data_IF_852235010437
#
_entry.id   IF_852235010437
#
_cell.length_a   1.000
_cell.length_b   1.000
_cell.length_c   1.000
_cell.angle_alpha   90.00
_cell.angle_beta   90.00
_cell.angle_gamma   90.00
#
_symmetry.space_group_name_H-M   'P 1'
#
loop_
_entity.id
_entity.type
_entity.pdbx_description
1 polymer ?
#
# COMPACT_ATOMS: atom_id res chain seq x y z
N UNK A 1 -47.14 -7.35 -9.05
CA UNK A 1 -45.83 -8.26 -8.08
C UNK A 1 -45.40 -8.67 -9.70
N UNK A 2 -45.41 -9.61 -10.90
CA UNK A 2 -44.80 -9.95 -11.78
C UNK A 2 -43.88 -8.69 -12.64
N UNK A 3 -45.03 -8.01 -13.13
CA UNK A 3 -44.11 -6.43 -13.61
C UNK A 3 -43.51 -5.36 -12.28
N UNK A 4 -43.35 -5.67 -11.25
CA UNK A 4 -42.86 -4.74 -10.42
C UNK A 4 -41.01 -5.52 -10.24
N UNK A 5 -41.36 -6.86 -10.09
CA UNK A 5 -40.12 -7.69 -10.18
C UNK A 5 -39.54 -7.79 -11.36
N UNK A 6 -39.70 -7.74 -12.41
CA UNK A 6 -39.30 -7.46 -13.60
C UNK A 6 -38.99 -6.03 -13.53
N UNK A 7 -39.21 -5.46 -13.63
CA UNK A 7 -38.61 -3.90 -13.52
C UNK A 7 -37.73 -3.35 -12.04
N UNK A 8 -37.74 -4.66 -10.95
CA UNK A 8 -36.53 -4.28 -10.52
C UNK A 8 -35.00 -4.92 -10.77
N UNK A 9 -35.43 -6.03 -11.78
CA UNK A 9 -34.60 -6.97 -12.60
C UNK A 9 -34.21 -6.45 -13.65
N UNK A 10 -34.42 -5.49 -13.91
CA UNK A 10 -34.21 -4.13 -15.42
C UNK A 10 -33.09 -3.38 -14.67
N UNK A 11 -33.41 -2.76 -13.68
CA UNK A 11 -32.57 -1.37 -12.91
C UNK A 11 -31.27 -2.33 -11.94
N UNK A 12 -30.62 -3.83 -12.29
CA UNK A 12 -29.71 -3.89 -11.96
C UNK A 12 -30.14 -4.97 -10.47
N UNK A 13 -31.31 -4.56 -9.89
CA UNK A 13 -31.67 -5.81 -8.35
C UNK A 13 -31.74 -7.05 -8.76
N UNK A 14 -31.00 -8.40 -9.14
CA UNK A 14 -30.75 -9.41 -9.55
C UNK A 14 -31.50 -10.73 -7.88
N UNK A 15 -31.38 -9.69 -6.99
CA UNK A 15 -32.00 -10.79 -5.70
C UNK A 15 -33.45 -10.52 -5.29
N UNK A 16 -34.15 -9.73 -6.37
CA UNK A 16 -35.75 -9.82 -6.96
C UNK A 16 -35.77 -10.78 -7.17
N UNK A 17 -36.46 -11.71 -6.11
CA UNK A 17 -37.67 -12.73 -7.06
C UNK A 17 -39.46 -12.58 -6.63
N UNK A 18 -39.94 -13.18 -7.67
CA UNK A 18 -41.19 -12.90 -7.64
C UNK A 18 -41.73 -14.47 -6.82
N UNK A 19 -42.63 -14.25 -6.38
CA UNK A 19 -43.75 -15.62 -5.59
C UNK A 19 -44.85 -15.88 -6.14
N UNK A 20 -45.13 -16.52 -7.03
CA UNK A 20 -46.95 -16.88 -7.50
C UNK A 20 -47.00 -18.14 -6.74
N UNK A 21 -48.10 -18.27 -6.04
CA UNK A 21 -48.95 -19.70 -5.15
C UNK A 21 -50.09 -19.71 -6.41
N UNK A 22 -50.15 -19.94 -7.35
CA UNK A 22 -51.16 -20.74 -8.25
C UNK A 22 -50.84 -21.95 -8.94
N UNK A 23 -51.17 -22.75 -9.10
CA UNK A 23 -51.15 -24.08 -9.86
C UNK A 23 -51.24 -23.96 -11.30
N UNK A 24 -51.01 -23.12 -12.10
CA UNK A 24 -51.50 -22.44 -13.05
C UNK A 24 -49.76 -22.51 -14.07
N UNK A 25 -50.13 -21.71 -15.54
CA UNK A 25 -49.06 -20.69 -15.86
C UNK A 25 -48.32 -20.04 -15.66
N UNK A 26 -48.85 -19.25 -15.03
CA UNK A 26 -48.00 -17.95 -14.13
C UNK A 26 -46.97 -18.75 -13.04
N UNK A 27 -47.44 -19.52 -12.32
CA UNK A 27 -46.30 -20.22 -11.32
C UNK A 27 -45.32 -20.64 -12.38
N UNK A 28 -45.32 -21.18 -13.55
CA UNK A 28 -44.38 -21.37 -14.43
C UNK A 28 -43.31 -20.77 -14.77
N UNK A 29 -43.79 -19.34 -15.01
CA UNK A 29 -43.56 -18.10 -15.61
C UNK A 29 -42.86 -17.14 -14.56
N UNK A 30 -43.04 -17.38 -13.44
CA UNK A 30 -42.29 -16.96 -11.80
C UNK A 30 -41.48 -17.48 -11.43
N UNK A 31 -41.16 -18.98 -11.75
CA UNK A 31 -40.28 -19.54 -11.35
C UNK A 31 -39.10 -19.80 -13.02
N UNK A 32 -39.25 -19.22 -14.11
CA UNK A 32 -38.34 -19.65 -14.93
C UNK A 32 -37.79 -17.60 -14.69
N UNK A 33 -38.41 -16.42 -14.24
CA UNK A 33 -38.03 -15.56 -14.50
C UNK A 33 -37.05 -15.33 -13.25
N UNK A 34 -37.36 -16.32 -11.71
CA UNK A 34 -36.38 -16.45 -10.72
C UNK A 34 -35.02 -17.42 -11.01
N UNK A 35 -35.62 -18.13 -11.88
CA UNK A 35 -33.77 -18.89 -12.73
C UNK A 35 -33.31 -18.08 -13.61
N UNK A 36 -33.92 -17.43 -14.65
CA UNK A 36 -33.24 -16.55 -15.26
C UNK A 36 -32.58 -15.22 -14.27
N UNK A 37 -33.10 -14.51 -13.65
CA UNK A 37 -32.32 -13.96 -12.54
C UNK A 37 -30.90 -14.42 -11.98
N UNK A 38 -31.23 -15.78 -11.60
CA UNK A 38 -30.61 -16.48 -10.94
C UNK A 38 -29.02 -16.82 -11.82
N UNK A 39 -29.08 -17.06 -13.01
CA UNK A 39 -28.38 -17.01 -13.98
C UNK A 39 -27.89 -16.03 -14.22
N UNK A 40 -28.20 -15.09 -14.49
CA UNK A 40 -27.96 -13.69 -14.89
C UNK A 40 -26.82 -13.31 -13.81
N UNK A 41 -27.20 -12.94 -12.09
CA UNK A 41 -26.48 -12.84 -11.09
C UNK A 41 -24.91 -13.93 -11.18
N UNK A 42 -25.43 -15.06 -11.46
CA UNK A 42 -23.99 -15.88 -11.78
C UNK A 42 -22.93 -15.79 -12.49
N UNK A 43 -23.72 -15.40 -13.95
CA UNK A 43 -22.92 -14.41 -15.12
C UNK A 43 -22.46 -13.44 -14.94
N UNK A 44 -23.15 -12.07 -14.01
CA UNK A 44 -22.07 -11.05 -13.51
C UNK A 44 -21.40 -11.36 -12.50
N UNK A 45 -21.26 -11.89 -11.76
CA UNK A 45 -20.34 -12.72 -10.93
C UNK A 45 -18.86 -12.98 -11.82
N UNK A 46 -19.27 -13.82 -12.68
CA UNK A 46 -18.37 -14.89 -13.06
C UNK A 46 -17.17 -13.84 -14.00
N UNK A 47 -17.91 -13.06 -14.44
CA UNK A 47 -17.97 -11.50 -15.27
C UNK A 47 -16.93 -10.76 -14.89
N UNK A 48 -17.09 -10.02 -13.57
CA UNK A 48 -16.69 -9.87 -12.46
C UNK A 48 -15.28 -9.99 -11.76
N UNK A 49 -15.32 -11.65 -11.76
CA UNK A 49 -14.08 -12.31 -10.98
C UNK A 49 -13.10 -12.38 -12.49
N UNK A 50 -13.82 -12.34 -13.93
CA UNK A 50 -12.40 -12.39 -14.71
C UNK A 50 -11.99 -10.96 -15.04
N UNK A 51 -12.94 -10.46 -15.12
CA UNK A 51 -12.35 -8.78 -15.49
C UNK A 51 -11.44 -8.77 -14.23
N UNK A 52 -11.37 -8.57 -12.63
CA UNK A 52 -10.55 -8.25 -11.74
C UNK A 52 -9.35 -9.49 -12.16
N UNK A 53 -9.19 -10.97 -12.73
CA UNK A 53 -7.98 -11.86 -12.97
C UNK A 53 -6.95 -11.09 -13.81
N UNK A 54 -7.94 -10.47 -14.88
CA UNK A 54 -7.45 -10.07 -16.07
C UNK A 54 -6.56 -8.66 -15.68
N UNK A 55 -6.95 -7.88 -14.83
CA UNK A 55 -6.21 -6.57 -14.46
C UNK A 55 -5.24 -7.15 -13.48
N UNK A 56 -5.41 -8.07 -12.81
CA UNK A 56 -4.27 -8.68 -11.79
C UNK A 56 -2.97 -9.14 -12.80
N UNK A 57 -3.44 -10.08 -13.89
CA UNK A 57 -2.41 -10.52 -15.27
C UNK A 57 -1.33 -9.58 -15.56
N UNK A 58 -2.70 -8.53 -15.99
CA UNK A 58 -1.51 -7.12 -16.55
C UNK A 58 -0.93 -6.38 -15.66
N UNK A 59 -1.12 -5.75 -14.51
CA UNK A 59 -0.34 -5.58 -13.61
C UNK A 59 0.62 -6.15 -13.18
N UNK A 60 0.72 -7.88 -13.27
CA UNK A 60 2.11 -8.47 -12.98
C UNK A 60 2.66 -8.54 -14.25
N UNK A 61 2.02 -8.53 -15.19
CA UNK A 61 2.83 -9.00 -16.76
C UNK A 61 3.60 -7.24 -16.76
N UNK A 62 2.97 -5.73 -16.44
CA UNK A 62 3.62 -4.64 -16.46
C UNK A 62 4.93 -4.91 -15.53
N UNK A 63 4.50 -5.12 -13.81
CA UNK A 63 5.82 -5.63 -13.28
C UNK A 63 6.70 -6.35 -13.76
N UNK A 64 6.60 -7.25 -14.32
CA UNK A 64 7.32 -8.04 -14.84
C UNK A 64 8.74 -7.72 -16.21
N UNK A 65 7.89 -6.46 -16.65
CA UNK A 65 8.42 -5.79 -17.73
C UNK A 65 9.70 -4.78 -16.93
N UNK A 66 9.72 -4.69 -16.24
CA UNK A 66 10.82 -3.99 -15.11
C UNK A 66 11.77 -5.21 -14.95
N UNK A 67 12.70 -5.93 -15.31
CA UNK A 67 13.97 -6.84 -15.61
C UNK A 67 14.29 -7.09 -14.35
N UNK A 68 13.95 -7.25 -13.00
CA UNK A 68 14.90 -6.84 -11.70
C UNK A 68 15.83 -7.58 -12.00
N UNK A 69 16.21 -8.51 -12.35
CA UNK A 69 17.65 -9.37 -12.28
C UNK A 69 19.01 -8.20 -12.99
N UNK A 70 18.05 -7.87 -14.37
CA UNK A 70 19.28 -6.67 -14.93
C UNK A 70 19.61 -5.38 -14.07
N UNK A 71 18.27 -4.87 -13.37
CA UNK A 71 18.79 -4.11 -12.56
C UNK A 71 19.72 -4.10 -11.40
N UNK A 72 19.58 -5.60 -10.80
CA UNK A 72 20.55 -5.46 -9.46
C UNK A 72 21.97 -6.10 -10.47
N UNK A 73 21.94 -6.61 -11.39
CA UNK A 73 23.19 -6.94 -12.06
C UNK A 73 24.06 -5.65 -12.53
N UNK A 74 22.83 -4.76 -12.89
CA UNK A 74 24.05 -3.53 -13.40
C UNK A 74 24.64 -2.66 -12.38
N UNK A 75 23.30 -2.80 -11.46
CA UNK A 75 24.39 -2.52 -9.95
C UNK A 75 25.28 -2.89 -9.15
N UNK A 76 25.03 -4.19 -9.09
CA UNK A 76 26.71 -4.97 -8.62
C UNK A 76 27.79 -4.58 -9.55
N UNK A 77 27.59 -4.47 -11.05
CA UNK A 77 28.60 -4.26 -11.66
C UNK A 77 29.02 -2.59 -11.52
N UNK A 78 28.07 -1.50 -10.93
CA UNK A 78 28.58 -0.71 -10.72
C UNK A 78 29.44 -0.38 -9.16
N UNK A 79 29.09 -0.98 -7.93
CA UNK A 79 29.18 -1.16 -7.09
C UNK A 79 30.74 -1.64 -7.41
N UNK A 80 30.77 -3.19 -8.18
CA UNK A 80 32.64 -3.56 -7.85
C UNK A 80 33.12 -2.45 -8.51
N UNK A 81 32.94 -1.90 -9.47
CA UNK A 81 33.70 -0.79 -10.15
C UNK A 81 34.39 0.23 -9.19
N UNK A 82 33.18 0.78 -8.04
CA UNK A 82 33.34 1.36 -7.17
C UNK A 82 34.55 0.74 -5.94
N UNK A 83 34.72 -0.14 -5.54
CA UNK A 83 35.46 -0.85 -5.27
C UNK A 83 36.75 -1.60 -5.43
N UNK A 84 36.48 -1.35 -6.81
CA UNK A 84 37.66 -1.38 -6.99
C UNK A 84 38.83 -0.06 -7.53
N UNK A 85 38.11 1.19 -7.80
CA UNK A 85 38.83 2.51 -7.91
C UNK A 85 38.51 2.77 -6.02
N UNK A 86 38.42 2.35 -5.40
CA UNK A 86 39.02 2.31 -3.45
C UNK A 86 37.34 3.68 -3.52
N UNK A 87 36.79 3.90 -3.96
CA UNK A 87 35.12 4.57 -3.36
C UNK A 87 33.97 3.71 -3.00
N UNK A 88 34.29 3.49 -1.60
CA UNK A 88 33.55 2.78 -0.77
C UNK A 88 32.36 3.76 -0.35
N UNK A 89 32.24 4.73 -0.43
CA UNK A 89 31.33 5.56 -0.43
C UNK A 89 29.98 5.82 -1.41
N UNK A 90 30.47 5.57 -2.74
CA UNK A 90 29.73 5.00 -4.02
C UNK A 90 29.35 3.72 -3.62
N UNK A 91 30.47 2.84 -3.06
CA UNK A 91 29.97 1.27 -3.03
C UNK A 91 28.82 0.94 -2.13
N UNK A 92 29.07 1.97 -1.13
CA UNK A 92 28.13 1.51 0.10
C UNK A 92 26.25 2.13 -0.27
N UNK A 93 26.56 3.32 -1.32
CA UNK A 93 25.58 3.95 -1.38
C UNK A 93 24.70 3.12 -2.53
N UNK A 94 25.45 2.41 -3.64
CA UNK A 94 25.02 1.50 -4.50
C UNK A 94 23.96 0.21 -3.58
N UNK A 95 25.17 -0.12 -2.80
CA UNK A 95 24.61 -1.69 -1.95
C UNK A 95 23.13 -0.92 -1.35
N UNK A 96 23.22 0.12 -0.51
CA UNK A 96 21.71 1.02 0.05
C UNK A 96 20.60 0.47 -1.06
N UNK A 97 20.70 1.13 -1.92
CA UNK A 97 20.12 1.20 -3.30
C UNK A 97 19.37 0.34 -3.60
N UNK A 98 20.20 -1.06 -3.61
CA UNK A 98 19.93 -2.39 -4.41
C UNK A 98 19.76 -2.89 -3.71
N UNK A 99 19.48 -2.83 -1.95
CA UNK A 99 18.65 -3.43 -0.97
C UNK A 99 17.32 -2.86 -1.08
N UNK A 100 17.31 -1.55 -1.03
CA UNK A 100 15.55 -0.94 -1.36
C UNK A 100 14.85 -1.32 -2.48
N UNK A 101 15.43 -2.09 -3.72
CA UNK A 101 15.11 -1.63 -4.73
C UNK A 101 14.44 -3.21 -4.91
N UNK A 102 15.63 -4.43 -3.80
CA UNK A 102 15.29 -5.55 -3.64
C UNK A 102 13.83 -5.75 -3.01
N UNK A 103 13.83 -5.16 -1.95
CA UNK A 103 12.43 -4.64 -1.23
C UNK A 103 11.32 -4.56 -2.05
N UNK A 104 11.71 -3.44 -2.79
CA UNK A 104 10.06 -2.98 -3.68
C UNK A 104 9.84 -3.72 -4.57
N UNK A 105 10.63 -4.70 -5.33
CA UNK A 105 10.02 -5.23 -6.38
C UNK A 105 10.32 -6.75 -6.22
N UNK A 106 11.19 -7.13 -5.35
CA UNK A 106 11.20 -8.86 -5.10
C UNK A 106 10.15 -8.64 -3.57
N UNK A 107 9.50 -8.48 -3.16
CA UNK A 107 8.52 -9.15 -1.97
C UNK A 107 7.23 -9.48 -2.61
N UNK A 108 6.85 -10.49 -2.70
CA UNK A 108 5.73 -11.61 -3.36
C UNK A 108 5.01 -11.27 -1.95
N UNK A 109 3.71 -10.45 -1.80
CA UNK A 109 3.11 -10.97 -0.92
C UNK A 109 2.50 -9.63 0.00
N UNK A 110 1.37 -9.31 0.71
CA UNK A 110 1.06 -8.16 1.51
C UNK A 110 1.61 -8.07 2.65
N UNK A 111 2.33 -9.21 3.04
CA UNK A 111 2.65 -9.21 4.68
C UNK A 111 3.83 -9.60 4.48
N UNK A 112 4.46 -8.60 5.13
CA UNK A 112 6.20 -8.61 5.67
C UNK A 112 6.63 -9.23 7.27
N UNK A 113 7.66 -9.05 7.33
CA UNK A 113 8.18 -8.99 8.81
C UNK A 113 8.90 -7.71 9.31
N UNK A 114 8.38 -7.20 10.32
CA UNK A 114 8.83 -5.81 10.88
C UNK A 114 10.40 -5.73 10.60
N UNK A 115 11.06 -6.93 10.63
CA UNK A 115 12.70 -6.74 10.29
C UNK A 115 12.71 -6.26 9.22
N UNK A 116 11.95 -6.38 8.43
CA UNK A 116 12.30 -6.49 6.57
C UNK A 116 12.00 -4.56 6.41
N UNK A 117 11.13 -4.46 6.96
CA UNK A 117 10.52 -2.97 6.94
C UNK A 117 11.99 -2.27 7.49
N UNK A 118 12.23 -2.23 8.62
CA UNK A 118 13.40 -1.64 9.04
C UNK A 118 14.46 -1.46 8.46
N UNK A 119 15.05 -2.64 7.90
CA UNK A 119 15.86 -3.17 7.12
C UNK A 119 15.90 -1.94 5.73
N UNK A 120 14.82 -1.88 5.55
CA UNK A 120 14.41 -1.01 4.06
C UNK A 120 14.54 0.33 3.82
N UNK A 121 13.70 1.23 5.65
CA UNK A 121 14.48 2.43 5.81
C UNK A 121 15.90 2.75 6.38
N UNK A 122 16.20 1.82 7.15
CA UNK A 122 17.54 1.63 6.96
C UNK A 122 18.90 1.77 6.16
N UNK A 123 18.50 1.46 4.92
CA UNK A 123 19.45 1.59 3.45
C UNK A 123 18.72 2.96 2.90
N UNK A 124 17.21 3.25 3.01
CA UNK A 124 17.26 4.60 2.81
C UNK A 124 17.89 5.66 3.35
N UNK A 125 17.95 5.48 4.56
CA UNK A 125 18.70 6.82 5.81
C UNK A 125 20.11 6.27 5.17
N UNK A 126 20.93 5.54 4.94
CA UNK A 126 22.11 5.76 4.49
C UNK A 126 22.25 6.16 3.10
N UNK A 127 21.58 6.66 2.64
CA UNK A 127 21.33 7.34 1.62
C UNK A 127 20.91 8.52 1.66
N UNK A 128 20.58 8.91 2.51
CA UNK A 128 19.60 10.32 2.99
C UNK A 128 20.84 11.30 3.77
N UNK A 129 21.79 10.07 4.18
CA UNK A 129 23.26 10.65 5.27
C UNK A 129 24.34 11.13 4.52
N UNK A 130 24.53 10.41 3.76
CA UNK A 130 25.16 10.73 2.25
C UNK A 130 24.73 12.24 1.26
N UNK A 131 23.63 12.18 1.32
CA UNK A 131 23.30 13.38 0.53
C UNK A 131 23.01 14.50 1.20
N UNK A 132 22.70 14.40 2.08
CA UNK A 132 22.66 15.58 3.79
C UNK A 132 24.25 15.36 4.54
N UNK A 133 24.73 15.17 4.23
CA UNK A 133 25.80 15.22 4.81
C UNK A 133 26.05 15.07 6.25
N UNK A 134 25.63 13.89 6.52
CA UNK A 134 25.03 13.36 8.05
C UNK A 134 24.18 14.40 8.44
N UNK A 135 23.24 15.19 8.55
CA UNK A 135 22.66 15.76 9.16
C UNK A 135 21.60 14.90 9.71
N UNK A 136 20.92 14.19 9.01
CA UNK A 136 19.85 13.66 9.63
C UNK A 136 20.32 11.84 10.14
N UNK A 137 19.56 11.69 10.92
CA UNK A 137 19.60 10.45 11.68
C UNK A 137 18.38 9.91 11.34
N UNK A 138 18.59 8.39 11.95
CA UNK A 138 17.53 7.18 12.11
C UNK A 138 17.70 6.85 13.57
N UNK A 139 16.72 6.35 14.63
CA UNK A 139 17.09 5.76 15.53
C UNK A 139 15.60 4.83 15.26
N UNK A 140 16.08 3.45 15.96
CA UNK A 140 15.12 2.06 15.66
C UNK A 140 15.19 1.92 17.08
N UNK A 141 13.89 2.22 17.90
CA UNK A 141 13.68 1.55 19.57
C UNK A 141 12.77 0.63 18.90
N UNK A 142 13.33 -0.59 18.97
CA UNK A 142 12.24 -1.94 18.71
C UNK A 142 12.25 -2.77 19.00
N UNK A 143 12.12 -3.53 20.57
CA UNK A 143 12.61 -4.83 21.41
C UNK A 143 12.15 -5.99 20.16
N UNK A 144 13.72 -6.75 20.53
CA UNK A 144 13.42 -8.30 19.59
C UNK A 144 12.71 -8.85 19.26
N UNK A 145 11.64 -9.59 20.54
CA UNK A 145 10.99 -10.03 20.24
C UNK A 145 9.63 -9.54 19.31
N UNK A 146 9.66 -8.11 19.02
CA UNK A 146 8.72 -7.61 17.79
C UNK A 146 9.02 -7.79 16.37
N UNK A 147 10.81 -8.27 16.10
CA UNK A 147 10.98 -7.97 15.59
C UNK A 147 10.71 -8.96 13.61
N UNK A 148 10.01 -10.35 14.24
CA UNK A 148 9.20 -11.43 13.34
C UNK A 148 7.53 -10.92 13.60
N UNK A 149 7.05 -10.17 13.79
CA UNK A 149 5.84 -9.82 13.94
C UNK A 149 5.74 -9.00 12.79
N UNK A 150 4.23 -9.93 11.52
CA UNK A 150 3.96 -9.60 10.23
C UNK A 150 3.44 -8.12 9.98
N UNK A 151 3.60 -7.26 9.53
CA UNK A 151 2.89 -5.98 9.01
C UNK A 151 3.03 -5.97 7.46
N UNK A 152 1.79 -5.13 7.10
CA UNK A 152 1.80 -5.09 5.85
C UNK A 152 3.29 -4.34 5.19
N UNK A 153 3.15 -4.99 4.20
CA UNK A 153 4.78 -4.49 3.00
C UNK A 153 4.33 -2.70 2.63
N UNK A 154 5.84 -2.49 2.80
CA UNK A 154 5.84 -1.02 2.76
C UNK A 154 5.00 0.83 3.51
N UNK A 155 4.41 -0.19 4.73
CA UNK A 155 3.90 0.87 6.00
C UNK A 155 4.17 1.76 6.40
N UNK A 156 5.90 1.92 6.29
CA UNK A 156 6.64 2.46 7.65
C UNK A 156 7.52 3.21 6.69
N UNK A 157 7.99 2.88 5.41
CA UNK A 157 8.73 3.74 4.73
C UNK A 157 8.43 4.81 4.20
N UNK A 158 6.76 4.83 3.60
CA UNK A 158 6.19 6.29 3.14
C UNK A 158 6.09 7.06 4.02
N UNK A 159 5.86 6.79 5.56
CA UNK A 159 5.84 7.88 6.87
C UNK A 159 7.79 8.11 7.04
N UNK A 160 8.34 7.57 7.07
CA UNK A 160 9.39 7.72 7.37
C UNK A 160 10.21 8.59 6.12
N UNK A 161 9.89 8.79 5.15
CA UNK A 161 9.86 9.43 3.81
C UNK A 161 9.27 10.67 3.74
N UNK A 162 8.15 10.52 4.53
CA UNK A 162 7.41 12.00 4.27
C UNK A 162 7.85 12.87 5.57
N UNK A 163 8.46 12.25 6.83
CA UNK A 163 9.37 13.26 8.21
C UNK A 163 10.54 13.79 7.35
N UNK A 164 11.09 13.01 7.01
CA UNK A 164 12.66 14.00 5.97
C UNK A 164 12.08 14.79 5.10
N UNK A 165 11.07 14.34 3.88
CA UNK A 165 10.82 15.24 3.00
C UNK A 165 10.38 16.67 3.78
N UNK A 166 9.42 16.80 4.50
CA UNK A 166 8.40 17.96 5.13
C UNK A 166 8.91 18.32 6.33
N UNK A 167 8.98 17.39 7.59
CA UNK A 167 9.73 17.76 8.33
C UNK A 167 10.85 17.90 8.50
N UNK A 168 11.78 17.25 8.00
CA UNK A 168 13.19 18.07 8.71
C UNK A 168 14.03 18.45 7.51
N UNK A 169 13.43 18.27 6.07
CA UNK A 169 14.36 19.11 5.31
C UNK A 169 14.20 20.76 4.91
N UNK A 170 12.97 21.27 5.53
CA UNK A 170 12.85 22.48 5.88
C UNK A 170 13.19 23.19 6.74
N UNK A 171 13.93 22.38 7.95
CA UNK A 171 14.63 22.78 9.10
C UNK A 171 16.10 22.85 8.79
N UNK A 172 16.93 23.83 8.85
CA UNK A 172 18.10 24.19 8.91
C UNK A 172 19.28 23.47 9.74
N UNK A 173 18.88 23.12 10.57
CA UNK A 173 19.51 22.18 11.92
C UNK A 173 19.36 20.46 11.59
N UNK A 174 20.59 19.83 12.33
CA UNK A 174 20.46 18.30 12.63
C UNK A 174 19.03 17.82 12.76
N UNK A 175 18.51 17.07 12.38
CA UNK A 175 16.92 15.94 12.05
C UNK A 175 17.31 14.60 12.62
N UNK A 176 16.25 14.36 13.15
CA UNK A 176 16.38 13.04 13.88
C UNK A 176 14.56 12.59 13.30
N UNK A 177 15.10 10.89 12.46
CA UNK A 177 13.49 10.74 12.60
C UNK A 177 13.78 9.01 13.71
N UNK A 178 12.76 9.38 14.70
CA UNK A 178 12.95 7.39 15.79
C UNK A 178 11.43 6.69 15.35
N UNK A 179 11.81 5.64 14.98
CA UNK A 179 11.02 4.45 14.42
C UNK A 179 10.86 3.35 16.14
N UNK A 180 9.79 3.15 17.02
CA UNK A 180 9.52 2.64 17.89
C UNK A 180 8.08 1.64 17.52
N UNK A 181 8.57 0.65 18.43
CA UNK A 181 7.06 -0.54 18.26
C UNK A 181 7.24 -0.77 20.02
N UNK A 182 5.62 -0.92 20.00
CA UNK A 182 5.28 -1.59 21.22
C UNK A 182 4.42 -2.49 20.89
N UNK A 183 3.71 -3.70 22.05
CA UNK A 183 2.76 -4.59 21.34
C UNK A 183 2.14 -3.77 22.88
N UNK A 184 0.58 -3.68 22.76
CA UNK A 184 -0.11 -3.26 23.49
C UNK A 184 -1.85 -4.00 23.41
N UNK A 185 -1.74 -4.89 23.97
CA UNK A 185 -2.80 -6.06 24.12
C UNK A 185 -2.64 -7.00 23.04
N UNK A 186 -3.63 -6.89 21.89
CA UNK A 186 -3.81 -7.36 20.75
C UNK A 186 -2.75 -6.55 19.77
N UNK A 187 -2.74 -5.39 19.68
CA UNK A 187 -1.96 -4.60 18.84
C UNK A 187 -0.61 -4.62 18.84
N UNK A 188 -0.13 -4.19 17.47
CA UNK A 188 1.51 -3.89 17.62
C UNK A 188 0.68 -2.22 17.46
N UNK A 189 1.64 -0.93 18.18
CA UNK A 189 1.71 0.11 17.71
C UNK A 189 3.22 0.29 17.16
N UNK A 190 3.70 0.78 15.97
CA UNK A 190 4.18 1.02 15.52
C UNK A 190 4.06 2.78 15.26
N UNK A 191 5.07 3.60 15.83
CA UNK A 191 5.45 5.02 15.79
C UNK A 191 6.46 5.48 15.19
N UNK A 192 6.30 6.59 14.30
CA UNK A 192 7.26 7.28 13.60
C UNK A 192 7.15 8.85 13.96
N UNK A 193 8.48 9.12 14.73
CA UNK A 193 8.58 10.75 15.17
C UNK A 193 9.54 11.29 14.71
N UNK A 194 9.48 12.67 14.37
CA UNK A 194 10.61 13.47 13.88
C UNK A 194 10.53 14.80 14.69
N UNK A 195 11.88 15.54 14.33
CA UNK A 195 11.92 16.54 15.27
C UNK A 195 11.86 17.83 14.42
N UNK A 196 11.29 17.38 13.19
CA UNK A 196 11.29 18.47 11.95
C UNK A 196 10.14 20.07 12.33
N UNK A 197 9.56 20.80 11.02
CA UNK A 197 9.26 22.11 11.60
C UNK A 197 7.54 21.26 12.22
N UNK A 198 6.94 20.27 11.90
CA UNK A 198 5.64 20.21 12.51
C UNK A 198 5.07 20.17 11.60
N UNK A 199 3.52 20.04 11.71
CA UNK A 199 2.09 20.40 11.02
C UNK A 199 1.67 21.35 11.59
N UNK A 200 0.84 22.82 10.88
CA UNK A 200 0.45 23.58 11.16
C UNK A 200 -1.24 23.12 11.35
N UNK A 201 -2.11 23.68 12.09
CA UNK A 201 -3.34 23.34 12.58
C UNK A 201 -3.78 23.14 11.28
N UNK A 202 -4.10 23.35 10.14
CA UNK A 202 -5.01 23.80 9.54
C UNK A 202 -4.60 22.65 8.10
N UNK A 203 -3.62 22.14 8.32
CA UNK A 203 -2.60 21.36 7.15
C UNK A 203 -3.11 19.79 8.11
N UNK A 204 -3.09 20.21 9.75
CA UNK A 204 -3.28 18.69 10.25
C UNK A 204 -4.71 17.87 10.33
N UNK A 205 -5.95 19.31 10.31
CA UNK A 205 -7.26 19.27 10.27
C UNK A 205 -7.69 18.74 9.03
N UNK A 206 -6.85 19.45 7.80
CA UNK A 206 -6.95 18.47 6.25
C UNK A 206 -6.59 16.67 6.43
N UNK A 207 -5.70 16.39 6.72
CA UNK A 207 -5.01 14.88 6.93
C UNK A 207 -5.83 14.50 7.40
N UNK A 208 -6.43 14.90 8.75
CA UNK A 208 -7.31 14.18 10.16
C UNK A 208 -8.55 13.67 9.06
N UNK A 209 -9.22 14.59 8.30
CA UNK A 209 -10.38 14.29 7.51
C UNK A 209 -9.81 13.48 6.47
N UNK A 210 -9.12 13.71 5.99
CA UNK A 210 -8.85 12.86 4.69
C UNK A 210 -8.44 11.18 5.31
N UNK A 211 -7.99 11.27 6.08
CA UNK A 211 -7.67 9.62 6.73
C UNK A 211 -8.74 8.75 7.40
N UNK A 212 -9.97 10.08 7.93
CA UNK A 212 -11.21 9.22 8.09
C UNK A 212 -12.59 9.08 7.12
N UNK A 213 -11.68 10.02 6.16
CA UNK A 213 -13.07 9.43 4.61
C UNK A 213 -12.47 8.60 4.16
N UNK A 214 -13.68 7.69 3.83
CA UNK A 214 -13.57 6.15 2.90
C UNK A 214 -13.52 6.86 1.39
N UNK A 215 -13.83 7.71 0.69
CA UNK A 215 -14.15 8.47 -0.31
C UNK A 215 -11.98 8.19 -0.90
N UNK A 216 -11.91 7.70 -2.10
CA UNK A 216 -11.37 7.71 -3.12
C UNK A 216 -11.26 8.99 -3.57
N UNK A 217 -10.74 10.16 -3.49
CA UNK A 217 -10.49 11.26 -3.43
C UNK A 217 -9.21 11.10 -5.02
N UNK A 218 -9.94 12.24 -5.89
CA UNK A 218 -8.63 11.81 -7.40
C UNK A 218 -7.84 12.21 -7.07
N UNK A 219 -6.70 11.53 -7.41
CA UNK A 219 -5.15 12.19 -7.28
C UNK A 219 -4.43 13.77 -7.48
N UNK A 220 -5.56 14.45 -8.26
CA UNK A 220 -5.14 15.55 -8.50
C UNK A 220 -5.82 16.70 -6.84
N UNK A 221 -6.46 16.38 -6.29
CA UNK A 221 -6.96 17.26 -5.20
C UNK A 221 -6.10 17.42 -4.40
N UNK A 222 -4.74 15.74 -3.59
CA UNK A 222 -4.19 15.54 -2.94
C UNK A 222 -2.86 16.20 -3.20
N UNK A 223 -2.41 17.37 -2.47
CA UNK A 223 -1.34 17.58 -2.59
C UNK A 223 -0.25 17.17 -1.68
N UNK A 224 0.33 16.44 -2.44
CA UNK A 224 2.05 15.40 -2.29
C UNK A 224 2.31 15.09 -0.94
N UNK A 225 1.87 15.65 -0.20
CA UNK A 225 2.44 14.97 1.45
C UNK A 225 0.92 13.98 1.82
N UNK A 226 -0.22 14.04 1.59
CA UNK A 226 -1.45 13.52 2.08
C UNK A 226 -1.35 11.88 1.42
N UNK A 227 -0.38 11.69 -0.15
CA UNK A 227 -0.92 10.60 -0.45
C UNK A 227 -0.08 9.26 0.36
N UNK A 228 0.95 9.46 0.39
CA UNK A 228 1.68 8.31 1.16
C UNK A 228 0.99 7.98 2.53
N UNK A 229 0.57 9.09 3.44
CA UNK A 229 -0.23 8.65 4.18
C UNK A 229 -1.61 7.58 4.11
N UNK A 230 -2.19 8.47 3.42
CA UNK A 230 -3.43 8.02 2.79
C UNK A 230 -3.26 6.43 2.38
N UNK A 231 -2.38 6.18 1.50
CA UNK A 231 -2.39 4.69 1.57
C UNK A 231 -2.06 4.08 2.23
N UNK A 232 -1.19 4.28 3.43
CA UNK A 232 -0.47 3.39 4.39
C UNK A 232 -2.00 3.33 5.30
N UNK A 233 -2.85 3.70 4.81
CA UNK A 233 -3.99 3.82 6.38
C UNK A 233 -5.10 2.87 5.19
N UNK A 234 -5.54 3.40 4.24
CA UNK A 234 -6.51 2.25 3.35
C UNK A 234 -5.68 1.09 3.04
N UNK A 235 -4.15 0.80 3.03
CA UNK A 235 -3.53 -0.36 3.34
C UNK A 235 -3.78 -1.32 4.57
N UNK A 236 -3.97 -0.64 5.62
CA UNK A 236 -4.11 -1.27 6.95
C UNK A 236 -5.68 -1.70 6.93
N UNK A 237 -6.70 -0.61 6.72
CA UNK A 237 -8.08 -0.47 6.55
C UNK A 237 -8.55 -2.32 5.86
N UNK A 238 -7.50 -2.32 5.10
CA UNK A 238 -7.97 -3.01 4.11
C UNK A 238 -7.49 -4.40 4.69
N UNK A 239 -6.72 -4.78 5.50
CA UNK A 239 -6.20 -6.41 6.16
C UNK A 239 -6.63 -6.06 7.24
N UNK A 240 -6.84 -5.56 7.69
CA UNK A 240 -7.94 -5.66 9.12
C UNK A 240 -9.40 -5.00 9.61
#
# INVERSE_FOLDING_TARGET
>A
MLKETMSCIEKGDLDARVHIDSNDEFQDIGNGMNQMAENLNKYVQKAYVAEIRQRDAELEALKRQIQPHYLYNTLDVIRMSAITNDDMLVATMIDSLSGQLKYLIGTTGNMVILQQEIACISNYFKLIEVRYDSRFSLSVEIPKELWKCRVPHLIIQPVVENAVKHGLRPNKGPGEVVVQAKQNMDFLEITVMDNGVGINKERLEEVQALLKSDARIAEEDIKGMSIGVKNVSDRIKHLY
#
